data_IF_612888344573
#
_entry.id   IF_612888344573
#
_cell.length_a   1.000
_cell.length_b   1.000
_cell.length_c   1.000
_cell.angle_alpha   90.00
_cell.angle_beta   90.00
_cell.angle_gamma   90.00
#
_symmetry.space_group_name_H-M   'P 1'
#
loop_
_entity.id
_entity.type
_entity.pdbx_description
1 polymer ?
#
# COMPACT_ATOMS: atom_id res chain seq x y z
N UNK A 1 11.70 29.15 -19.26
CA UNK A 1 10.81 28.71 -18.44
C UNK A 1 9.75 28.55 -19.40
N UNK A 2 9.69 28.78 -20.68
CA UNK A 2 8.30 28.35 -21.32
C UNK A 2 7.82 26.72 -21.27
N UNK A 3 9.35 25.95 -21.62
CA UNK A 3 9.01 24.77 -21.82
C UNK A 3 8.73 23.95 -20.69
N UNK A 4 9.07 24.30 -19.17
CA UNK A 4 8.94 23.76 -18.26
C UNK A 4 7.03 24.35 -17.92
N UNK A 5 6.65 25.42 -18.39
CA UNK A 5 5.58 25.89 -18.05
C UNK A 5 4.41 25.08 -19.08
N UNK A 6 4.82 24.51 -20.55
CA UNK A 6 3.85 24.07 -21.39
C UNK A 6 4.23 22.79 -21.70
N UNK A 7 5.31 22.31 -21.41
CA UNK A 7 5.28 20.78 -21.48
C UNK A 7 5.50 19.81 -20.01
N UNK A 8 6.44 20.78 -19.24
CA UNK A 8 6.28 19.62 -17.82
C UNK A 8 5.15 19.58 -16.90
N UNK A 9 4.49 21.08 -16.41
CA UNK A 9 3.40 20.87 -16.04
C UNK A 9 2.24 20.03 -16.60
N UNK A 10 1.69 19.84 -18.14
CA UNK A 10 1.06 19.89 -18.63
C UNK A 10 0.87 17.85 -18.88
N UNK A 11 2.45 17.44 -18.56
CA UNK A 11 2.64 16.22 -18.54
C UNK A 11 2.78 15.04 -16.53
N UNK A 12 3.13 16.52 -15.87
CA UNK A 12 3.00 15.86 -14.60
C UNK A 12 1.49 15.94 -14.19
N UNK A 13 0.82 16.79 -14.80
CA UNK A 13 -1.34 16.74 -14.61
C UNK A 13 -1.40 15.72 -15.09
N UNK A 14 -1.10 14.96 -16.25
CA UNK A 14 -1.85 14.19 -16.82
C UNK A 14 -0.98 12.44 -16.21
N UNK A 15 0.26 12.85 -15.87
CA UNK A 15 0.77 11.53 -14.99
C UNK A 15 -0.24 11.65 -13.80
N UNK A 16 -0.20 12.80 -13.18
CA UNK A 16 -1.30 12.98 -11.71
C UNK A 16 -2.50 12.23 -12.39
N UNK A 17 -3.26 12.49 -12.98
CA UNK A 17 -4.90 12.11 -13.52
C UNK A 17 -4.45 10.62 -13.89
N UNK A 18 -3.91 10.09 -14.42
CA UNK A 18 -4.06 8.52 -14.42
C UNK A 18 -3.95 8.02 -13.36
N UNK A 19 -2.50 8.33 -12.57
CA UNK A 19 -1.79 7.43 -10.99
C UNK A 19 -3.54 7.86 -9.72
N UNK A 20 -4.16 9.03 -10.10
CA UNK A 20 -5.13 9.10 -9.55
C UNK A 20 -6.40 7.87 -9.56
N UNK A 21 -6.88 8.13 -11.28
CA UNK A 21 -7.51 6.83 -11.76
C UNK A 21 -7.50 5.30 -11.78
N UNK A 22 -6.46 4.92 -12.06
CA UNK A 22 -6.03 3.96 -11.27
C UNK A 22 -6.10 3.59 -9.31
N UNK A 23 -5.47 4.31 -8.92
CA UNK A 23 -5.97 4.52 -6.94
C UNK A 23 -7.54 4.30 -6.96
N UNK A 24 -8.34 4.94 -7.69
CA UNK A 24 -9.19 4.54 -7.13
C UNK A 24 -10.38 3.52 -7.63
N UNK A 25 -9.42 3.09 -9.03
CA UNK A 25 -9.75 1.56 -9.35
C UNK A 25 -9.18 0.95 -9.05
N UNK A 26 -8.28 0.65 -7.64
CA UNK A 26 -7.38 -0.34 -7.10
C UNK A 26 -8.32 -0.06 -5.82
N UNK A 27 -9.17 0.53 -5.20
CA UNK A 27 -9.67 1.05 -4.14
C UNK A 27 -11.16 -0.17 -4.27
N UNK A 28 -11.30 -0.09 -5.56
CA UNK A 28 -12.35 -1.25 -5.74
C UNK A 28 -12.25 -2.54 -5.76
N UNK A 29 -10.80 -3.06 -6.15
CA UNK A 29 -10.46 -3.72 -6.24
C UNK A 29 -10.65 -4.93 -4.99
N UNK A 30 -11.13 -6.16 -4.59
CA UNK A 30 -10.93 -7.07 -3.40
C UNK A 30 -9.30 -7.34 -3.27
N UNK A 31 -9.19 -7.45 -1.98
CA UNK A 31 -7.80 -7.84 -1.77
C UNK A 31 -7.33 -9.22 -1.89
N UNK A 32 -5.98 -9.58 -2.26
CA UNK A 32 -5.89 -11.35 -2.33
C UNK A 32 -6.01 -11.78 -0.85
N UNK A 33 -6.48 -13.13 -0.84
CA UNK A 33 -6.79 -13.69 0.06
C UNK A 33 -5.13 -13.83 0.82
N UNK A 34 -5.49 -14.36 2.16
CA UNK A 34 -4.35 -14.56 3.03
C UNK A 34 -3.66 -15.84 2.92
N UNK A 35 -2.43 -15.68 2.57
CA UNK A 35 -1.89 -17.06 1.95
C UNK A 35 -0.01 -17.16 2.87
N UNK A 36 0.26 -17.88 4.06
CA UNK A 36 1.26 -17.80 4.45
C UNK A 36 2.75 -18.04 4.03
N UNK A 37 2.96 -17.51 3.17
CA UNK A 37 3.87 -18.19 2.58
C UNK A 37 5.09 -17.49 3.23
N UNK A 38 5.95 -18.68 3.16
CA UNK A 38 7.62 -18.59 4.42
C UNK A 38 8.01 -17.72 4.13
N UNK A 39 8.47 -17.14 2.98
CA UNK A 39 9.29 -15.79 2.44
C UNK A 39 9.12 -14.70 2.86
N UNK A 40 7.65 -14.70 2.93
CA UNK A 40 6.71 -13.15 2.98
C UNK A 40 6.75 -12.77 5.05
N UNK A 41 6.68 -11.54 5.06
CA UNK A 41 6.57 -10.66 6.43
C UNK A 41 7.36 -11.98 7.47
N UNK A 42 8.76 -12.14 6.93
CA UNK A 42 9.19 -13.05 7.82
C UNK A 42 10.26 -11.87 9.06
N UNK A 43 9.94 -11.94 10.21
CA UNK A 43 9.87 -11.92 11.32
C UNK A 43 11.23 -12.37 12.16
N UNK A 44 12.59 -12.51 11.82
CA UNK A 44 13.65 -13.08 12.42
C UNK A 44 13.94 -12.56 13.72
N UNK A 45 13.65 -11.04 13.87
CA UNK A 45 13.91 -10.24 15.43
C UNK A 45 12.50 -9.06 15.35
N UNK A 46 11.95 -9.07 16.54
CA UNK A 46 10.87 -8.05 16.84
C UNK A 46 11.53 -7.05 16.40
N UNK A 47 10.54 -5.96 16.34
CA UNK A 47 10.61 -4.64 15.63
C UNK A 47 10.73 -3.83 17.22
N UNK A 48 11.69 -2.36 17.31
CA UNK A 48 12.02 -1.78 18.69
C UNK A 48 10.80 -1.03 18.73
N UNK A 49 9.68 -1.04 18.70
CA UNK A 49 8.68 -0.58 18.36
C UNK A 49 7.22 -1.31 18.87
N UNK A 50 6.14 -0.96 19.17
CA UNK A 50 4.83 -1.27 19.80
C UNK A 50 5.30 -2.40 20.10
N UNK A 51 4.17 -3.83 19.14
CA UNK A 51 4.04 -5.46 19.89
C UNK A 51 4.95 -6.05 19.28
N UNK A 52 6.35 -5.56 18.67
CA UNK A 52 7.19 -5.82 18.01
C UNK A 52 6.77 -6.70 16.29
N UNK A 53 5.82 -6.86 16.36
CA UNK A 53 4.94 -7.85 14.72
C UNK A 53 4.35 -6.97 14.25
N UNK A 54 4.37 -5.31 14.21
CA UNK A 54 3.75 -4.49 13.19
C UNK A 54 4.40 -3.72 12.74
N UNK A 55 5.11 -3.45 11.45
CA UNK A 55 6.07 -2.72 10.45
C UNK A 55 5.55 -1.20 10.93
N UNK A 56 6.51 -0.26 10.90
CA UNK A 56 6.38 1.07 11.52
C UNK A 56 5.03 1.71 10.36
N UNK A 57 4.48 1.73 9.21
CA UNK A 57 3.12 2.00 8.24
C UNK A 57 2.37 0.99 8.22
N UNK A 58 1.86 -0.04 9.00
CA UNK A 58 1.18 -1.09 9.27
C UNK A 58 -0.02 -0.28 8.91
N UNK A 59 -0.97 -0.89 8.09
CA UNK A 59 -1.96 -1.00 7.30
C UNK A 59 -3.13 -2.20 7.97
N UNK A 60 -3.76 -2.36 9.18
CA UNK A 60 -4.31 -3.27 9.40
C UNK A 60 -5.85 -3.85 8.33
N UNK A 61 -6.01 -3.17 7.22
CA UNK A 61 -7.12 -3.48 6.41
C UNK A 61 -6.10 -4.32 4.99
N UNK A 62 -4.57 -3.86 4.97
CA UNK A 62 -4.10 -4.13 3.44
C UNK A 62 -3.07 -5.41 4.24
N UNK A 63 -2.45 -4.97 4.91
CA UNK A 63 -1.60 -5.60 5.35
C UNK A 63 -1.58 -6.53 6.84
N UNK A 64 -1.27 -7.91 6.37
CA UNK A 64 -1.36 -9.22 7.03
C UNK A 64 -0.38 -9.25 8.35
N UNK A 65 -0.18 -9.81 9.67
CA UNK A 65 0.49 -10.14 10.10
C UNK A 65 0.81 -11.76 10.38
N UNK A 66 2.00 -11.29 10.25
CA UNK A 66 2.30 -13.55 10.83
C UNK A 66 1.57 -13.71 11.79
N UNK A 67 0.87 -15.11 11.16
CA UNK A 67 0.80 -15.63 12.74
C UNK A 67 -0.83 -15.44 12.73
N UNK A 68 -1.05 -14.24 12.15
CA UNK A 68 -2.37 -13.72 12.62
C UNK A 68 -3.09 -13.55 11.35
N UNK A 69 -3.23 -13.23 10.69
CA UNK A 69 -3.21 -12.87 9.18
C UNK A 69 -3.88 -11.30 8.69
N UNK A 70 -4.59 -10.97 8.28
CA UNK A 70 -5.60 -9.28 8.20
C UNK A 70 -6.05 -9.23 9.72
N UNK A 71 -6.23 -8.14 10.04
CA UNK A 71 -6.41 -7.79 11.04
C UNK A 71 -8.13 -6.89 10.55
N UNK A 72 -8.32 -6.28 10.09
CA UNK A 72 -9.22 -5.99 9.73
C UNK A 72 -10.05 -5.93 8.44
N UNK A 73 -11.44 -6.29 8.44
CA UNK A 73 -11.55 -6.39 6.91
C UNK A 73 -11.76 -4.79 6.04
N UNK A 74 -12.10 -4.92 4.53
CA UNK A 74 -11.88 -3.77 4.00
C UNK A 74 -13.17 -3.63 3.94
N UNK A 75 -13.43 -1.99 4.61
CA UNK A 75 -15.00 -1.26 4.37
C UNK A 75 -14.37 -0.75 2.78
N UNK A 76 -15.27 -0.68 2.30
CA UNK A 76 -15.52 -0.02 0.80
C UNK A 76 -15.90 1.55 1.23
#
# INVERSE_FOLDING_TARGET
MKIFLFASIPCLAMGMFVAYRDHVARRDKERPKYIPYRFLNVRNKPFPWGDGNHSLFHNKREQYVPGVGFEEERKH
#
